data_IF_736824522248
#
_entry.id   IF_736824522248
#
_cell.length_a   1.000
_cell.length_b   1.000
_cell.length_c   1.000
_cell.angle_alpha   90.00
_cell.angle_beta   90.00
_cell.angle_gamma   90.00
#
_symmetry.space_group_name_H-M   'P 1'
#
loop_
_entity.id
_entity.type
_entity.pdbx_description
1 polymer ?
#
# COMPACT_ATOMS: atom_id res chain seq x y z
N UNK A 1 -31.50 -26.78 19.83
CA UNK A 1 -31.42 -26.33 17.87
C UNK A 1 -31.96 -25.34 17.88
N UNK A 2 -32.90 -24.05 16.92
CA UNK A 2 -33.91 -23.55 17.01
C UNK A 2 -33.66 -24.42 15.35
N UNK A 3 -34.87 -24.52 14.82
CA UNK A 3 -35.20 -25.55 13.21
C UNK A 3 -34.77 -24.11 12.37
N UNK A 4 -34.73 -24.21 11.64
CA UNK A 4 -34.37 -23.11 10.26
C UNK A 4 -35.69 -22.90 9.76
N UNK A 5 -36.85 -23.80 10.22
CA UNK A 5 -38.04 -23.76 9.98
C UNK A 5 -38.75 -22.00 10.42
N UNK A 6 -38.29 -22.53 11.92
CA UNK A 6 -38.75 -21.47 12.62
C UNK A 6 -37.99 -20.02 12.16
N UNK A 7 -37.12 -19.87 11.96
CA UNK A 7 -36.16 -18.79 11.32
C UNK A 7 -36.43 -18.37 10.04
N UNK A 8 -37.26 -19.38 8.98
CA UNK A 8 -38.11 -18.69 7.98
C UNK A 8 -39.24 -18.05 8.25
N UNK A 9 -40.00 -18.87 8.93
CA UNK A 9 -41.45 -18.51 9.25
C UNK A 9 -41.21 -17.23 9.77
N UNK A 10 -40.58 -16.77 10.74
CA UNK A 10 -40.17 -15.00 11.26
C UNK A 10 -39.93 -14.52 10.77
N UNK A 11 -39.18 -14.53 9.57
CA UNK A 11 -38.95 -13.98 8.44
C UNK A 11 -39.89 -13.45 7.42
N UNK A 12 -40.92 -14.90 7.14
CA UNK A 12 -42.04 -14.49 6.85
C UNK A 12 -43.36 -14.18 7.34
N UNK A 13 -43.43 -13.25 8.84
CA UNK A 13 -44.05 -12.88 9.49
C UNK A 13 -43.24 -11.59 9.54
N UNK A 14 -42.62 -11.42 9.42
CA UNK A 14 -41.22 -9.77 9.08
C UNK A 14 -42.01 -8.76 7.85
N UNK A 15 -41.75 -10.00 6.42
CA UNK A 15 -41.91 -9.30 5.45
C UNK A 15 -43.48 -8.86 5.45
N UNK A 16 -44.21 -9.47 6.04
CA UNK A 16 -46.06 -9.14 5.81
C UNK A 16 -46.41 -8.05 6.55
N UNK A 17 -45.86 -8.00 8.32
CA UNK A 17 -45.41 -6.65 8.72
C UNK A 17 -45.12 -5.73 8.06
N UNK A 18 -43.97 -5.73 7.73
CA UNK A 18 -43.05 -4.56 6.40
C UNK A 18 -43.89 -3.95 5.61
N UNK A 19 -45.45 -4.81 5.20
CA UNK A 19 -46.23 -4.03 3.80
C UNK A 19 -45.61 -4.44 2.62
N UNK A 20 -44.60 -5.53 2.35
CA UNK A 20 -43.42 -5.66 1.34
C UNK A 20 -44.80 -6.09 0.23
N UNK A 21 -46.15 -6.82 0.75
CA UNK A 21 -47.11 -7.79 -0.67
C UNK A 21 -47.16 -6.60 -2.00
N UNK A 22 -47.00 -5.27 -1.46
CA UNK A 22 -47.65 -4.70 -2.70
C UNK A 22 -46.83 -3.38 -3.50
N UNK A 23 -46.61 -3.07 -4.08
CA UNK A 23 -45.88 -1.83 -4.36
C UNK A 23 -44.00 -1.54 -3.97
N UNK A 24 -43.50 -1.93 -5.62
CA UNK A 24 -42.13 -1.14 -6.04
C UNK A 24 -41.23 -0.66 -4.53
N UNK A 25 -40.43 -1.47 -4.83
CA UNK A 25 -38.73 -0.86 -4.53
C UNK A 25 -38.65 0.59 -4.50
N UNK A 26 -38.91 1.53 -2.91
CA UNK A 26 -38.50 2.65 -3.15
C UNK A 26 -37.88 3.10 -2.38
N UNK A 27 -37.09 3.94 -2.76
CA UNK A 27 -35.84 4.40 -2.27
C UNK A 27 -35.48 4.52 -0.76
N UNK A 28 -36.85 5.01 -0.50
CA UNK A 28 -37.33 5.10 1.39
C UNK A 28 -37.13 3.83 2.00
N UNK A 29 -37.41 2.80 1.47
CA UNK A 29 -37.76 1.57 2.08
C UNK A 29 -36.16 1.20 2.47
N UNK A 30 -34.82 1.34 1.20
CA UNK A 30 -33.76 0.73 1.66
C UNK A 30 -33.02 2.30 2.26
N UNK A 31 -33.68 2.76 2.44
CA UNK A 31 -32.81 3.80 3.75
C UNK A 31 -33.10 3.73 5.11
N UNK A 32 -34.53 3.25 5.54
CA UNK A 32 -35.19 2.37 6.65
C UNK A 32 -34.45 1.33 7.15
N UNK A 33 -34.30 0.39 5.91
CA UNK A 33 -33.65 -1.20 6.12
C UNK A 33 -32.34 -0.95 6.63
N UNK A 34 -31.34 0.02 5.65
CA UNK A 34 -29.93 0.47 5.92
C UNK A 34 -30.00 0.62 7.80
N UNK A 35 -30.70 1.98 8.37
CA UNK A 35 -30.43 2.69 9.40
C UNK A 35 -30.89 1.35 10.75
N UNK A 36 -32.14 0.17 10.40
CA UNK A 36 -32.44 -0.57 10.94
C UNK A 36 -31.22 -1.67 10.95
N UNK A 37 -30.50 -1.74 10.04
CA UNK A 37 -29.28 -2.81 10.03
C UNK A 37 -28.21 -2.58 10.41
N UNK A 38 -27.76 -1.25 10.53
CA UNK A 38 -26.44 -0.21 11.19
C UNK A 38 -26.93 -0.23 13.07
N UNK A 39 -28.48 -0.20 12.84
CA UNK A 39 -28.77 0.27 14.44
C UNK A 39 -28.42 -1.34 15.30
N UNK A 40 -28.45 -2.72 14.44
CA UNK A 40 -27.91 -4.01 14.71
C UNK A 40 -26.92 -4.48 14.58
N UNK A 41 -25.76 -3.74 14.18
CA UNK A 41 -24.61 -3.87 14.00
C UNK A 41 -24.12 -4.62 13.11
N UNK A 42 -25.23 -5.02 12.06
CA UNK A 42 -25.09 -6.05 11.10
C UNK A 42 -24.40 -5.32 9.83
N UNK A 43 -23.27 -5.58 9.07
CA UNK A 43 -22.58 -4.92 7.99
C UNK A 43 -23.56 -4.89 6.85
N UNK A 44 -23.57 -3.98 6.28
CA UNK A 44 -24.69 -3.82 4.70
C UNK A 44 -23.80 -4.98 4.09
N UNK A 45 -24.64 -5.76 3.87
CA UNK A 45 -24.06 -6.55 2.60
C UNK A 45 -25.26 -6.29 1.09
N UNK A 46 -23.97 -6.65 -0.31
CA UNK A 46 -24.36 -6.48 -1.56
C UNK A 46 -25.69 -7.02 -2.10
N UNK A 47 -25.99 -7.92 -1.22
CA UNK A 47 -27.48 -8.75 -1.51
C UNK A 47 -28.92 -8.08 -1.44
N UNK A 48 -28.58 -7.23 -0.38
CA UNK A 48 -29.72 -6.25 0.33
C UNK A 48 -29.86 -4.96 -0.50
N UNK A 49 -29.46 -4.63 -1.33
CA UNK A 49 -29.14 -3.56 -2.01
C UNK A 49 -29.22 -3.21 -3.42
N UNK A 50 -30.14 -3.04 -4.63
CA UNK A 50 -30.40 -2.35 -5.76
C UNK A 50 -29.97 -1.54 -6.19
N UNK A 51 -29.68 -1.13 -7.39
CA UNK A 51 -28.64 -0.45 -8.20
C UNK A 51 -28.29 0.94 -7.43
N UNK A 52 -29.34 1.70 -7.06
CA UNK A 52 -28.71 3.02 -6.69
C UNK A 52 -27.65 2.73 -5.70
N UNK A 53 -27.37 1.45 -4.36
CA UNK A 53 -27.03 1.28 -3.54
C UNK A 53 -25.93 0.77 -3.68
N UNK A 54 -24.80 0.46 -5.07
CA UNK A 54 -23.47 0.17 -4.82
C UNK A 54 -22.88 1.56 -4.64
N UNK A 55 -23.09 2.51 -4.45
CA UNK A 55 -22.24 3.88 -4.43
C UNK A 55 -22.66 3.47 -2.81
N UNK A 56 -23.55 3.39 -2.13
CA UNK A 56 -23.32 3.64 -1.06
C UNK A 56 -22.54 2.61 -0.14
N UNK A 57 -22.36 1.11 -0.56
CA UNK A 57 -21.89 -0.08 -0.33
C UNK A 57 -20.18 0.42 -0.14
N UNK A 58 -19.93 0.56 -1.61
CA UNK A 58 -18.44 1.30 -1.87
C UNK A 58 -18.04 2.51 -0.64
N UNK A 59 -18.42 3.11 -0.19
CA UNK A 59 -18.77 4.67 0.52
C UNK A 59 -18.25 3.65 1.62
N UNK A 60 -19.05 3.07 2.50
CA UNK A 60 -19.06 2.16 3.51
C UNK A 60 -17.67 1.36 3.32
N UNK A 61 -17.57 0.40 2.50
CA UNK A 61 -16.21 -0.58 2.52
C UNK A 61 -14.62 0.55 1.97
N UNK A 62 -15.13 1.76 1.44
CA UNK A 62 -14.04 2.82 1.69
C UNK A 62 -13.78 3.39 2.97
N UNK A 63 -14.93 3.54 4.02
CA UNK A 63 -14.67 4.04 5.55
C UNK A 63 -14.38 2.78 6.13
N UNK A 64 -14.49 1.59 5.77
CA UNK A 64 -13.96 0.53 6.92
C UNK A 64 -12.75 0.13 6.15
N UNK A 65 -12.05 0.28 5.01
CA UNK A 65 -10.91 0.08 4.64
C UNK A 65 -9.78 1.02 5.58
N UNK A 66 -10.28 2.34 5.21
CA UNK A 66 -9.66 3.37 6.00
C UNK A 66 -9.37 3.06 7.45
N UNK A 67 -10.44 2.91 8.34
CA UNK A 67 -10.62 2.62 9.65
C UNK A 67 -9.41 1.20 10.23
N UNK A 68 -9.77 0.34 9.33
CA UNK A 68 -8.75 -1.15 9.23
C UNK A 68 -7.38 -0.97 8.96
N UNK A 69 -7.12 0.08 8.07
CA UNK A 69 -5.59 0.30 7.85
C UNK A 69 -5.42 1.40 9.23
N UNK A 70 -6.03 2.20 9.98
CA UNK A 70 -5.82 3.67 10.74
C UNK A 70 -6.05 3.05 12.08
N UNK A 71 -5.95 1.45 12.33
CA UNK A 71 -6.18 0.89 13.54
C UNK A 71 -5.04 0.82 14.21
N UNK A 72 -4.95 1.78 15.13
CA UNK A 72 -3.67 2.14 15.81
C UNK A 72 -3.14 0.59 16.70
N UNK A 73 -4.38 -0.60 16.90
CA UNK A 73 -3.89 -1.62 17.73
C UNK A 73 -3.59 -2.49 16.95
N UNK A 74 -3.62 -2.61 15.40
CA UNK A 74 -3.39 -3.22 14.73
C UNK A 74 -2.34 -2.77 13.71
N UNK A 75 -2.11 -1.55 13.75
CA UNK A 75 -0.63 -0.98 13.39
C UNK A 75 -0.11 -1.23 11.72
N UNK A 76 -1.33 -1.75 10.67
CA UNK A 76 -0.98 -2.68 9.72
C UNK A 76 0.20 -2.14 8.90
N UNK A 77 -0.05 -0.60 9.10
CA UNK A 77 0.59 -0.01 8.03
C UNK A 77 2.14 0.76 8.38
N UNK A 78 2.14 0.73 9.68
CA UNK A 78 3.62 0.82 10.68
C UNK A 78 4.37 -0.14 10.26
N UNK A 79 3.60 -1.30 10.42
CA UNK A 79 4.40 -2.87 10.51
C UNK A 79 4.73 -3.23 9.23
N UNK A 80 4.05 -2.47 8.23
CA UNK A 80 4.53 -2.36 6.59
C UNK A 80 5.14 -1.55 6.14
N UNK A 81 6.11 -0.51 6.93
CA UNK A 81 6.89 0.69 6.75
C UNK A 81 5.98 1.79 6.06
N UNK A 82 4.86 2.07 6.52
CA UNK A 82 3.90 2.66 5.56
C UNK A 82 3.67 2.91 4.66
N UNK A 83 4.31 1.89 3.25
CA UNK A 83 3.05 2.07 2.00
C UNK A 83 3.43 0.12 2.36
N UNK A 84 1.97 -0.08 1.10
CA UNK A 84 1.41 -1.14 1.46
C UNK A 84 0.96 -1.49 -0.41
N UNK A 85 1.16 -2.54 -0.95
CA UNK A 85 0.21 -2.56 -2.21
C UNK A 85 -1.22 -2.84 -2.19
N UNK A 86 -2.32 -2.42 -2.84
CA UNK A 86 -3.61 -2.90 -2.65
C UNK A 86 -4.26 -4.36 -2.98
N UNK A 87 -3.13 -4.76 -3.47
CA UNK A 87 -3.19 -6.38 -3.39
C UNK A 87 -2.78 -6.72 -2.13
N UNK A 88 -1.90 -6.45 -1.75
CA UNK A 88 -1.45 -7.21 -0.22
C UNK A 88 -2.53 -6.56 0.58
N UNK A 89 -2.73 -5.73 0.43
CA UNK A 89 -4.21 -5.25 1.14
C UNK A 89 -5.10 -5.78 1.19
N UNK A 90 -6.06 -6.09 -0.03
CA UNK A 90 -7.01 -6.93 -0.58
C UNK A 90 -6.82 -8.42 0.69
N UNK A 91 -5.81 -9.22 0.33
CA UNK A 91 -5.50 -9.60 1.06
C UNK A 91 -5.10 -10.13 2.55
N UNK A 92 -5.02 -9.11 3.02
CA UNK A 92 -5.11 -9.23 4.41
C UNK A 92 -6.26 -9.17 5.02
N UNK A 93 -6.91 -7.78 4.07
CA UNK A 93 -8.42 -8.10 4.47
C UNK A 93 -9.67 -9.21 4.67
N UNK A 94 -9.35 -9.70 3.18
CA UNK A 94 -10.25 -10.77 3.11
C UNK A 94 -9.67 -12.08 4.33
N UNK A 95 -8.45 -12.35 4.31
CA UNK A 95 -7.73 -13.14 5.33
C UNK A 95 -8.39 -12.87 6.89
N UNK A 96 -8.33 -11.45 6.95
CA UNK A 96 -9.22 -11.16 8.29
C UNK A 96 -10.63 -11.96 8.72
N UNK A 97 -11.32 -11.36 7.82
CA UNK A 97 -12.88 -11.87 7.64
C UNK A 97 -12.91 -13.12 7.98
N UNK A 98 -11.88 -14.24 7.63
CA UNK A 98 -12.22 -15.91 8.14
C UNK A 98 -13.36 -16.63 7.09
N UNK A 99 -13.36 -15.83 5.63
CA UNK A 99 -13.81 -16.21 4.64
C UNK A 99 -15.46 -15.96 4.71
N UNK A 100 -16.17 -15.05 5.53
CA UNK A 100 -17.22 -14.40 5.60
C UNK A 100 -17.35 -12.94 5.11
N UNK A 101 -18.45 -12.77 4.25
CA UNK A 101 -18.12 -11.50 3.39
C UNK A 101 -16.91 -10.54 2.92
N UNK A 102 -16.68 -11.54 2.16
CA UNK A 102 -14.93 -11.34 0.97
C UNK A 102 -15.72 -10.19 0.46
N UNK A 103 -14.96 -9.25 0.11
CA UNK A 103 -14.96 -8.24 -1.08
C UNK A 103 -13.88 -8.68 -2.31
N UNK A 104 -14.75 -8.13 -3.69
CA UNK A 104 -13.71 -8.06 -4.52
C UNK A 104 -12.92 -7.43 -4.79
N UNK A 105 -12.01 -8.03 -5.87
CA UNK A 105 -11.20 -7.29 -6.28
C UNK A 105 -11.13 -5.77 -6.68
N UNK A 106 -12.38 -5.79 -7.57
CA UNK A 106 -13.29 -4.75 -8.21
C UNK A 106 -14.05 -3.89 -7.55
N UNK A 107 -14.59 -4.06 -6.54
CA UNK A 107 -15.18 -3.49 -5.56
C UNK A 107 -14.12 -2.75 -4.76
N UNK A 108 -13.00 -3.76 -4.08
CA UNK A 108 -12.24 -2.78 -3.39
C UNK A 108 -11.10 -1.70 -4.19
N UNK A 109 -11.32 -1.73 -4.98
CA UNK A 109 -9.87 -1.03 -6.23
C UNK A 109 -11.32 0.26 -6.42
N UNK A 110 -12.80 -0.09 -6.66
CA UNK A 110 -13.53 1.08 -7.03
C UNK A 110 -13.39 1.99 -5.24
N UNK A 111 -13.68 1.91 -3.97
CA UNK A 111 -13.87 1.88 -3.13
C UNK A 111 -12.28 2.34 -2.61
N UNK A 112 -10.90 2.16 -2.69
CA UNK A 112 -9.92 2.63 -2.63
C UNK A 112 -9.76 4.15 -3.33
N UNK A 113 -10.94 4.15 -4.98
CA UNK A 113 -10.12 5.54 -5.45
C UNK A 113 -11.62 6.32 -4.71
N UNK A 114 -12.20 6.36 -3.89
CA UNK A 114 -13.14 7.08 -3.40
C UNK A 114 -12.78 7.54 -1.86
N UNK A 115 -11.25 7.27 -1.66
CA UNK A 115 -10.62 8.18 0.25
C UNK A 115 -10.23 9.35 -0.39
N UNK A 116 -9.56 9.73 -1.62
CA UNK A 116 -9.39 11.12 -2.21
C UNK A 116 -10.89 11.83 -2.28
N UNK A 117 -11.80 11.32 -2.22
CA UNK A 117 -13.27 12.31 -2.27
C UNK A 117 -13.48 12.34 -0.82
N UNK A 118 -13.60 11.42 -0.12
CA UNK A 118 -14.14 10.95 0.89
C UNK A 118 -13.03 12.03 2.03
N UNK A 119 -12.14 12.67 1.91
CA UNK A 119 -11.04 12.93 2.54
C UNK A 119 -10.23 12.40 3.24
N UNK A 120 -10.25 10.65 3.56
CA UNK A 120 -10.00 10.00 4.37
C UNK A 120 -8.60 9.74 4.31
N UNK A 121 -7.85 9.66 5.67
CA UNK A 121 -6.50 9.91 6.16
C UNK A 121 -5.76 9.15 5.02
N UNK A 122 -5.81 8.19 4.40
CA UNK A 122 -5.31 7.18 3.76
C UNK A 122 -5.47 7.88 2.39
N UNK A 123 -4.27 7.33 1.64
CA UNK A 123 -4.87 7.82 -0.02
C UNK A 123 -3.91 6.57 -1.08
N UNK A 124 -4.46 6.58 -1.98
CA UNK A 124 -4.36 5.56 -3.39
C UNK A 124 -3.34 6.42 -3.92
N UNK A 125 -2.17 5.71 -4.28
CA UNK A 125 -0.89 6.57 -5.14
C UNK A 125 -0.94 4.85 -6.75
N UNK A 126 -0.84 5.89 -7.59
CA UNK A 126 -0.02 4.75 -8.78
C UNK A 126 1.10 4.82 -9.31
N UNK A 127 2.18 4.27 -9.31
CA UNK A 127 3.12 4.17 -9.79
C UNK A 127 3.20 3.87 -11.06
N UNK A 128 4.26 4.47 -11.71
CA UNK A 128 4.37 4.51 -13.28
C UNK A 128 4.58 3.05 -14.34
N UNK A 129 5.06 1.93 -13.00
CA UNK A 129 4.72 0.60 -13.51
C UNK A 129 3.22 0.23 -13.68
N UNK A 130 2.07 0.81 -12.96
CA UNK A 130 0.90 0.60 -12.79
C UNK A 130 0.12 0.38 -11.49
N UNK A 131 1.29 0.08 -10.74
CA UNK A 131 1.39 -0.69 -9.18
C UNK A 131 0.24 0.55 -8.59
N UNK A 132 -0.59 -0.09 -7.85
CA UNK A 132 -1.31 0.78 -6.53
C UNK A 132 -1.12 0.55 -5.59
N UNK A 133 -0.80 1.66 -4.72
CA UNK A 133 -0.52 1.62 -3.20
C UNK A 133 -0.71 2.20 -2.59
N UNK A 134 -1.05 1.79 -1.15
CA UNK A 134 -1.82 2.38 0.02
C UNK A 134 -1.09 3.10 0.51
N UNK A 135 -0.64 4.18 0.94
CA UNK A 135 -0.16 4.99 2.17
C UNK A 135 -0.89 6.38 2.85
N UNK A 136 -0.41 6.54 4.24
CA UNK A 136 -1.13 7.52 4.74
C UNK A 136 -0.92 9.02 4.22
N UNK A 137 -2.25 9.59 4.34
CA UNK A 137 -1.92 11.18 3.74
C UNK A 137 -0.75 11.97 3.76
N UNK A 138 -0.24 11.95 5.24
CA UNK A 138 0.93 12.60 5.95
C UNK A 138 2.45 12.03 5.11
N UNK A 139 2.36 11.17 4.19
CA UNK A 139 3.46 10.49 3.85
C UNK A 139 3.71 11.45 2.06
N UNK A 140 5.26 11.39 2.21
CA UNK A 140 5.20 11.96 1.21
C UNK A 140 7.01 11.52 0.46
N UNK A 141 7.17 11.32 -1.11
CA UNK A 141 8.08 11.08 -1.44
C UNK A 141 9.30 11.91 -0.50
N UNK A 142 9.75 12.79 -0.60
CA UNK A 142 10.69 13.51 -0.21
C UNK A 142 11.09 13.18 1.30
N UNK A 143 10.29 12.79 2.20
CA UNK A 143 10.50 11.73 3.43
C UNK A 143 11.04 10.35 2.92
N UNK A 144 10.38 9.72 2.34
CA UNK A 144 11.09 8.63 1.66
C UNK A 144 12.46 8.68 1.13
N UNK A 145 12.81 9.48 0.31
CA UNK A 145 13.88 9.97 -0.05
C UNK A 145 14.99 10.53 0.62
N UNK A 146 14.49 11.04 1.86
CA UNK A 146 15.23 11.30 3.22
C UNK A 146 15.61 10.10 4.04
N UNK A 147 14.66 8.92 4.04
CA UNK A 147 15.23 7.59 4.48
C UNK A 147 16.09 6.66 4.06
N UNK A 148 16.03 6.83 2.37
CA UNK A 148 17.12 6.37 1.76
C UNK A 148 18.47 6.81 1.60
N UNK A 149 18.57 8.25 1.90
CA UNK A 149 19.41 8.72 2.09
C UNK A 149 20.28 8.41 3.32
N UNK A 150 19.49 8.33 4.71
CA UNK A 150 20.02 8.33 5.54
C UNK A 150 20.90 6.91 6.05
N UNK A 151 20.11 5.61 5.07
CA UNK A 151 20.51 4.16 5.26
C UNK A 151 21.46 4.22 4.23
N UNK A 152 21.83 5.04 3.44
CA UNK A 152 22.79 4.83 2.33
C UNK A 152 24.18 5.34 3.30
N UNK A 153 23.82 6.28 4.20
CA UNK A 153 25.22 6.97 4.86
C UNK A 153 24.97 6.01 5.61
N UNK A 154 24.38 5.32 6.97
CA UNK A 154 23.96 3.99 7.44
C UNK A 154 24.85 3.00 7.01
N UNK A 155 25.26 2.37 5.77
CA UNK A 155 26.10 1.71 4.72
C UNK A 155 27.57 1.96 4.80
N UNK A 156 27.42 3.16 4.66
CA UNK A 156 28.56 4.03 4.66
C UNK A 156 29.78 3.59 5.80
N UNK A 157 29.50 3.34 7.24
CA UNK A 157 29.64 3.80 7.64
C UNK A 157 30.53 1.76 8.04
N UNK A 158 29.64 0.83 7.47
CA UNK A 158 29.93 -0.53 7.24
C UNK A 158 31.04 -1.11 6.65
N UNK A 159 32.30 -1.24 7.17
CA UNK A 159 33.44 -2.05 6.22
C UNK A 159 32.87 -3.02 5.61
N UNK A 160 33.22 -3.16 4.15
CA UNK A 160 32.76 -4.41 3.14
C UNK A 160 33.84 -5.57 3.76
N UNK A 161 32.98 -6.53 3.44
CA UNK A 161 33.79 -7.91 4.23
C UNK A 161 34.96 -8.67 2.91
N UNK A 162 34.91 -8.03 1.70
CA UNK A 162 35.77 -8.51 0.99
C UNK A 162 36.54 -7.06 0.56
N UNK A 163 37.93 -7.32 0.08
CA UNK A 163 38.56 -5.63 -0.17
C UNK A 163 37.64 -5.12 -1.65
N UNK A 164 37.22 -4.12 -1.77
CA UNK A 164 36.65 -3.85 -2.91
C UNK A 164 37.53 -2.77 -3.28
N UNK A 165 37.79 -2.34 -4.86
CA UNK A 165 38.35 -1.88 -6.02
C UNK A 165 38.47 -0.12 -5.35
N UNK A 166 37.05 -0.21 -4.94
CA UNK A 166 36.78 1.53 -4.83
C UNK A 166 36.96 2.14 -3.52
N UNK A 167 36.73 3.42 -3.37
CA UNK A 167 36.85 3.77 -1.97
C UNK A 167 35.92 3.91 -1.36
N UNK A 168 35.20 2.30 -0.64
CA UNK A 168 33.79 2.67 -0.14
C UNK A 168 33.46 3.65 1.25
N UNK A 169 34.96 4.08 1.55
CA UNK A 169 34.06 5.18 3.04
C UNK A 169 33.71 6.12 2.20
N UNK A 170 34.31 6.44 0.80
CA UNK A 170 33.23 7.74 0.25
C UNK A 170 31.98 7.10 -0.84
N UNK A 171 32.24 5.91 -1.43
CA UNK A 171 31.11 6.00 -2.36
C UNK A 171 29.83 4.24 -1.69
N UNK A 172 30.27 3.94 -0.52
CA UNK A 172 29.63 3.27 0.14
C UNK A 172 29.57 1.84 -0.63
N UNK A 173 28.34 0.89 -0.50
CA UNK A 173 27.49 0.06 -1.13
C UNK A 173 26.63 0.23 -1.95
N UNK A 174 26.55 -0.84 -2.52
CA UNK A 174 25.01 -0.17 -3.34
C UNK A 174 24.24 -1.65 -2.65
N UNK A 175 23.05 -1.39 -2.70
CA UNK A 175 21.50 -1.74 -2.34
C UNK A 175 20.75 -2.46 -3.30
N UNK A 176 20.08 -3.56 -3.64
CA UNK A 176 19.53 -4.32 -4.09
C UNK A 176 18.03 -4.21 -3.51
N UNK A 177 16.31 -4.02 -4.48
CA UNK A 177 15.33 -3.79 -4.07
C UNK A 177 14.97 -5.03 -2.68
N UNK A 178 15.59 -6.09 -2.75
CA UNK A 178 14.77 -7.02 -2.10
C UNK A 178 15.88 -6.54 -0.16
N UNK A 179 17.24 -6.10 -0.11
CA UNK A 179 17.74 -5.48 1.21
C UNK A 179 17.05 -4.24 0.79
N UNK A 180 16.38 -3.31 0.19
CA UNK A 180 15.27 -2.49 1.03
C UNK A 180 13.95 -3.03 1.18
N UNK A 181 13.23 -3.64 0.87
CA UNK A 181 11.96 -4.06 1.26
C UNK A 181 12.33 -5.12 2.90
N UNK A 182 13.71 -5.54 3.00
CA UNK A 182 13.60 -6.46 4.21
C UNK A 182 13.77 -4.90 5.58
N UNK A 183 14.69 -3.49 4.73
CA UNK A 183 15.25 -2.98 5.91
C UNK A 183 14.28 -1.92 6.33
N UNK A 184 13.19 -1.56 4.84
CA UNK A 184 12.01 -0.74 5.41
C UNK A 184 10.60 -1.66 5.94
N UNK A 185 10.82 -2.78 5.40
CA UNK A 185 9.64 -3.70 5.64
C UNK A 185 8.19 -3.55 4.67
N UNK A 186 8.76 -3.21 3.22
CA UNK A 186 8.53 -3.35 2.86
C UNK A 186 8.08 -4.56 1.36
N UNK A 187 6.69 -4.62 1.07
CA UNK A 187 7.18 -5.81 -0.19
C UNK A 187 8.14 -5.24 -1.10
N UNK A 188 8.40 -6.19 -1.96
CA UNK A 188 9.56 -6.73 -3.09
C UNK A 188 9.38 -5.69 -4.45
N UNK A 189 7.63 -5.52 -4.55
CA UNK A 189 7.45 -4.85 -5.88
C UNK A 189 7.27 -3.15 -5.01
N UNK A 190 7.03 -2.95 -3.66
CA UNK A 190 6.92 -1.70 -3.65
C UNK A 190 8.38 -0.92 -3.50
N UNK A 191 9.33 -1.51 -2.98
CA UNK A 191 10.87 -1.48 -2.31
C UNK A 191 11.33 -1.18 -4.11
N UNK A 192 10.86 -2.00 -5.13
CA UNK A 192 11.50 -1.35 -6.34
C UNK A 192 10.95 -0.82 -7.28
N UNK A 193 10.04 -0.11 -6.64
CA UNK A 193 9.50 1.05 -7.39
C UNK A 193 9.68 2.34 -6.86
N UNK A 194 10.01 2.33 -5.45
CA UNK A 194 10.27 3.54 -4.43
C UNK A 194 11.81 3.69 -4.65
N UNK A 195 12.62 2.65 -5.09
CA UNK A 195 14.01 2.62 -5.64
C UNK A 195 14.46 3.68 -7.06
N UNK A 196 13.38 2.98 -8.02
CA UNK A 196 13.04 3.59 -9.06
C UNK A 196 12.35 5.55 -8.73
N UNK A 197 11.60 5.45 -8.29
CA UNK A 197 11.40 7.02 -8.09
C UNK A 197 12.49 7.53 -7.44
N UNK A 198 13.38 7.10 -6.54
CA UNK A 198 14.48 7.97 -6.11
C UNK A 198 15.72 8.16 -7.21
N UNK A 199 15.74 7.15 -7.96
CA UNK A 199 16.61 7.08 -9.61
C UNK A 199 15.69 8.28 -10.35
N UNK A 200 14.59 8.78 -10.59
CA UNK A 200 14.12 9.72 -11.19
C UNK A 200 14.14 11.13 -10.05
N UNK A 201 14.31 10.95 -9.03
CA UNK A 201 14.84 12.02 -8.08
C UNK A 201 15.86 12.65 -8.56
N UNK A 202 16.62 11.80 -8.57
CA UNK A 202 18.20 11.67 -8.87
C UNK A 202 19.34 11.27 -7.72
N UNK A 203 18.48 10.60 -6.95
CA UNK A 203 19.42 10.75 -5.66
C UNK A 203 20.06 9.46 -5.86
N UNK A 204 19.52 8.47 -6.12
CA UNK A 204 20.44 6.96 -6.85
C UNK A 204 20.18 6.93 -8.06
N UNK A 205 21.25 6.35 -8.62
CA UNK A 205 21.91 5.75 -9.90
C UNK A 205 21.80 3.98 -9.98
N UNK A 206 21.51 3.75 -11.33
CA UNK A 206 20.96 2.44 -11.42
C UNK A 206 22.67 2.23 -12.05
N UNK A 207 22.65 0.83 -11.27
CA UNK A 207 23.53 -0.23 -11.91
C UNK A 207 22.76 -1.69 -11.94
N UNK A 208 22.88 -1.92 -13.89
CA UNK A 208 22.32 -3.32 -14.48
C UNK A 208 23.74 -4.25 -14.79
N UNK A 209 23.72 -5.33 -13.94
CA UNK A 209 24.61 -6.55 -14.16
C UNK A 209 24.10 -7.82 -14.36
N UNK A 210 25.33 -8.53 -14.42
CA UNK A 210 24.98 -9.85 -14.31
C UNK A 210 24.08 -10.45 -13.27
N UNK A 211 24.20 -10.04 -12.05
CA UNK A 211 24.07 -10.31 -10.17
C UNK A 211 22.56 -9.82 -10.00
N UNK A 212 21.88 -9.06 -10.86
CA UNK A 212 20.83 -7.66 -11.02
C UNK A 212 21.14 -6.72 -11.29
N UNK A 213 19.79 -5.83 -10.45
CA UNK A 213 19.46 -4.98 -10.69
C UNK A 213 19.71 -3.92 -8.97
N UNK A 214 20.77 -3.32 -9.35
CA UNK A 214 21.73 -2.30 -8.25
C UNK A 214 21.58 -1.12 -8.22
N UNK A 215 21.33 -0.21 -6.94
CA UNK A 215 21.26 0.97 -6.62
C UNK A 215 22.50 1.51 -5.92
N UNK A 216 22.98 2.59 -6.71
CA UNK A 216 24.07 3.54 -5.82
C UNK A 216 23.61 4.74 -5.24
N UNK A 217 24.35 5.53 -4.35
CA UNK A 217 24.01 6.83 -3.99
C UNK A 217 24.66 7.53 -5.65
N UNK A 218 23.64 8.66 -5.82
CA UNK A 218 24.56 9.34 -7.31
C UNK A 218 25.17 10.28 -6.57
N UNK A 219 26.50 10.27 -7.14
CA UNK A 219 27.39 11.11 -7.30
C UNK A 219 28.06 11.84 -8.49
N UNK A 220 27.30 11.12 -9.45
CA UNK A 220 27.45 11.44 -11.34
C UNK A 220 26.41 13.22 -11.35
N UNK A 221 25.41 12.88 -10.65
CA UNK A 221 24.94 14.76 -10.42
C UNK A 221 24.92 15.47 -9.68
N UNK A 222 25.35 14.74 -8.58
CA UNK A 222 26.03 15.77 -7.27
C UNK A 222 26.75 16.84 -7.74
N UNK A 223 26.94 18.15 -7.80
CA UNK A 223 28.30 18.86 -7.46
C UNK A 223 29.23 19.12 -6.73
N UNK A 224 29.29 17.97 -6.05
CA UNK A 224 30.41 17.17 -5.11
C UNK A 224 31.37 16.81 -5.91
N UNK A 225 30.66 16.03 -7.04
CA UNK A 225 32.24 15.61 -7.82
C UNK A 225 32.67 16.60 -8.64
N UNK A 226 33.22 17.79 -8.43
CA UNK A 226 34.06 18.50 -9.44
C UNK A 226 35.44 18.54 -9.07
N UNK A 227 35.71 18.41 -7.57
CA UNK A 227 37.57 18.20 -7.80
C UNK A 227 37.37 16.93 -7.29
N UNK A 228 38.98 16.50 -7.72
CA UNK A 228 39.71 15.57 -7.13
C UNK A 228 39.41 13.93 -7.82
N UNK A 229 39.23 13.61 -8.92
CA UNK A 229 39.86 12.52 -9.73
C UNK A 229 41.44 13.48 -10.27
N UNK A 230 42.03 13.57 -9.21
CA UNK A 230 43.64 13.96 -9.25
C UNK A 230 43.96 12.19 -10.17
N UNK A 231 43.78 12.17 -11.41
CA UNK A 231 44.17 11.18 -12.22
C UNK A 231 46.19 10.65 -11.87
N UNK A 232 46.15 9.90 -10.85
CA UNK A 232 47.55 9.39 -10.95
C UNK A 232 48.04 8.60 -12.24
N UNK A 233 49.24 8.68 -12.91
CA UNK A 233 49.33 8.35 -13.89
C UNK A 233 50.16 7.33 -13.18
N UNK A 234 49.74 5.75 -13.16
CA UNK A 234 50.47 4.69 -12.94
C UNK A 234 51.90 4.66 -13.57
N UNK A 235 52.78 5.06 -13.48
CA UNK A 235 54.22 5.03 -14.63
C UNK A 235 54.58 3.48 -14.92
N UNK A 236 54.32 3.36 -15.93
CA UNK A 236 54.89 2.38 -16.34
C UNK A 236 56.36 2.83 -16.74
N UNK A 237 57.13 2.24 -15.51
CA UNK A 237 58.66 2.12 -15.27
C UNK A 237 58.68 0.66 -16.05
N UNK A 238 59.39 0.79 -17.06
CA UNK A 238 59.87 0.02 -17.59
C UNK A 238 61.11 -0.53 -17.25
N UNK A 239 61.57 -2.19 -17.24
CA UNK A 239 62.85 -2.60 -17.18
C UNK A 239 62.41 -4.00 -17.50
#
# INVERSE_FOLDING_TARGET
MASAKQIVALAETLARDSGMATNGSSPETSAVLSESAAALGMVTTKDMLSSGSESLYLSELARDLAEYLTDDRKGILQREGGIMSLIDLWALFNRSRNGVELASPSDFQKAAELWEKLKLPVRLRRFKSGLLVVQRYDWSDEKTIEKFQAWMEELRRVPPDDPVPWDWSLFGRAVTAQEAAHRFKWSVGVAAEELEMAEDRGVLCREEGIEGLRFWRNFISSRECKYNVAYTPVEMTGL
#
